data_IF_349594513107
#
_entry.id   IF_349594513107
#
_cell.length_a   1.000
_cell.length_b   1.000
_cell.length_c   1.000
_cell.angle_alpha   90.00
_cell.angle_beta   90.00
_cell.angle_gamma   90.00
#
_symmetry.space_group_name_H-M   'P 1'
#
loop_
_entity.id
_entity.type
_entity.pdbx_description
1 polymer ?
#
# COMPACT_ATOMS: atom_id res chain seq x y z
N UNK A 1 -8.16 7.30 12.94
CA UNK A 1 -6.85 6.98 12.14
C UNK A 1 -6.30 7.29 10.48
N UNK A 2 -5.60 8.10 10.16
CA UNK A 2 -5.27 9.11 8.98
C UNK A 2 -5.33 8.62 7.84
N UNK A 3 -5.13 7.40 7.69
CA UNK A 3 -5.40 6.12 6.53
C UNK A 3 -7.62 5.97 5.96
N UNK A 4 -8.16 6.51 6.93
CA UNK A 4 -9.49 5.89 7.13
C UNK A 4 -9.86 4.58 6.69
N UNK A 5 -8.36 3.35 6.99
CA UNK A 5 -8.96 1.76 6.88
C UNK A 5 -9.26 1.58 8.61
N UNK A 6 -9.17 0.22 8.56
CA UNK A 6 -10.23 -0.13 9.67
C UNK A 6 -8.60 -0.23 10.90
N UNK A 7 -8.58 0.64 11.60
CA UNK A 7 -7.91 0.41 12.49
C UNK A 7 -7.65 -0.22 14.15
N UNK A 8 -9.05 -0.77 13.97
CA UNK A 8 -8.62 -2.14 15.07
C UNK A 8 -8.55 -3.28 15.28
N UNK A 9 -8.51 -4.02 13.52
CA UNK A 9 -7.92 -4.96 12.67
C UNK A 9 -6.78 -4.89 12.14
N UNK A 10 -5.55 -5.00 11.93
CA UNK A 10 -4.44 -4.67 10.95
C UNK A 10 -3.27 -5.85 11.01
N UNK A 11 -2.61 -5.91 10.10
CA UNK A 11 -1.01 -6.55 10.35
C UNK A 11 -0.07 -5.79 9.78
N UNK A 12 1.54 -5.96 10.53
CA UNK A 12 2.40 -5.37 9.61
C UNK A 12 3.20 -6.46 9.60
N UNK A 13 3.45 -6.38 8.00
CA UNK A 13 4.89 -7.15 7.38
C UNK A 13 6.10 -7.15 7.27
N UNK A 14 6.40 -5.54 7.56
CA UNK A 14 7.46 -5.17 7.16
C UNK A 14 7.78 -5.17 5.83
N UNK A 15 9.06 -5.51 5.31
CA UNK A 15 9.14 -5.08 3.56
C UNK A 15 8.82 -6.33 3.10
N UNK A 16 8.29 -6.25 1.76
CA UNK A 16 7.75 -6.66 1.08
C UNK A 16 9.16 -7.68 0.08
N UNK A 17 8.71 -9.40 -0.30
CA UNK A 17 9.61 -9.99 -1.24
C UNK A 17 10.35 -8.89 -2.11
N UNK A 18 11.85 -9.15 -2.25
CA UNK A 18 12.80 -8.33 -3.23
C UNK A 18 12.46 -8.57 -5.05
N UNK A 19 12.09 -9.87 -4.92
CA UNK A 19 11.68 -10.30 -6.59
C UNK A 19 10.37 -10.26 -6.78
N UNK A 20 10.15 -9.77 -7.73
CA UNK A 20 8.68 -9.27 -8.42
C UNK A 20 7.78 -10.39 -8.56
N UNK A 21 7.90 -11.67 -9.10
CA UNK A 21 7.14 -12.66 -8.95
C UNK A 21 6.10 -13.26 -7.50
N UNK A 22 7.16 -13.19 -6.39
CA UNK A 22 7.09 -13.45 -4.92
C UNK A 22 6.75 -12.35 -4.26
N UNK A 23 6.85 -11.13 -4.59
CA UNK A 23 5.82 -10.39 -4.28
C UNK A 23 4.76 -10.09 -4.91
N UNK A 24 4.07 -10.12 -6.20
CA UNK A 24 3.11 -10.06 -6.75
C UNK A 24 2.54 -11.08 -6.16
N UNK A 25 3.12 -12.62 -5.55
CA UNK A 25 2.08 -13.30 -4.96
C UNK A 25 1.88 -12.93 -3.42
N UNK A 26 2.78 -12.37 -2.93
CA UNK A 26 2.64 -12.04 -1.61
C UNK A 26 1.17 -10.99 -1.60
N UNK A 27 1.39 -10.14 -2.48
CA UNK A 27 0.11 -9.05 -2.37
C UNK A 27 -1.04 -9.71 -3.27
N UNK A 28 -1.20 -10.92 -3.30
CA UNK A 28 -2.69 -11.64 -4.08
C UNK A 28 -2.85 -12.02 -2.55
N UNK A 29 -1.91 -12.88 -2.04
CA UNK A 29 -1.82 -13.05 -1.01
C UNK A 29 -2.96 -12.62 0.34
N UNK A 30 -2.02 -11.60 0.54
CA UNK A 30 -2.75 -10.55 2.15
C UNK A 30 -3.73 -9.88 0.99
N UNK A 31 -4.19 -9.48 -0.01
CA UNK A 31 -5.32 -9.21 -0.50
C UNK A 31 -6.14 -10.34 0.21
N UNK A 32 -6.78 -11.60 -0.63
CA UNK A 32 -7.25 -12.12 -0.05
C UNK A 32 -7.62 -12.44 1.33
N UNK A 33 -6.08 -12.24 2.23
CA UNK A 33 -6.66 -11.96 4.12
C UNK A 33 -7.37 -10.87 4.23
N UNK A 34 -7.07 -9.80 3.45
CA UNK A 34 -7.60 -8.69 3.85
C UNK A 34 -9.12 -8.64 3.83
N UNK A 35 -9.54 -9.43 2.65
CA UNK A 35 -10.87 -9.51 2.56
C UNK A 35 -11.71 -10.30 3.44
N UNK A 36 -10.95 -11.37 3.79
CA UNK A 36 -11.85 -12.37 4.69
C UNK A 36 -11.81 -12.21 6.03
N UNK A 37 -10.33 -11.20 6.58
CA UNK A 37 -10.48 -10.88 8.01
C UNK A 37 -11.15 -9.47 8.16
N UNK A 38 -11.10 -8.69 7.39
CA UNK A 38 -11.88 -7.27 7.36
C UNK A 38 -10.40 -6.78 7.95
N UNK A 39 -9.05 -6.87 7.37
CA UNK A 39 -7.73 -6.53 8.29
C UNK A 39 -7.12 -5.72 7.45
N UNK A 40 -6.60 -4.49 7.78
CA UNK A 40 -5.81 -3.52 7.14
C UNK A 40 -4.28 -4.23 7.32
N UNK A 41 -3.74 -4.44 5.70
CA UNK A 41 -2.18 -4.81 5.17
C UNK A 41 -1.75 -3.75 5.41
N UNK A 42 -0.59 -3.77 6.36
CA UNK A 42 0.74 -2.92 6.75
C UNK A 42 1.96 -2.82 6.05
N UNK A 43 2.94 -2.50 5.40
CA UNK A 43 4.34 -2.72 5.30
C UNK A 43 4.49 -1.47 4.88
N UNK A 44 6.54 -1.33 4.78
CA UNK A 44 7.20 -0.21 4.90
C UNK A 44 7.91 -0.93 3.62
N UNK A 45 8.70 0.42 3.01
CA UNK A 45 9.89 -0.23 2.12
C UNK A 45 11.23 1.11 1.95
N UNK A 46 11.94 0.86 1.60
CA UNK A 46 12.90 1.69 0.78
C UNK A 46 12.55 2.80 0.13
N UNK A 47 13.05 4.21 0.31
CA UNK A 47 12.89 5.29 -0.29
C UNK A 47 12.72 4.84 -2.01
N UNK A 48 14.03 4.52 -2.73
CA UNK A 48 14.18 3.90 -3.90
C UNK A 48 13.21 2.76 -3.82
N UNK A 49 12.54 1.99 -3.96
CA UNK A 49 11.55 0.71 -4.25
C UNK A 49 10.47 1.44 -3.87
N UNK A 50 10.22 2.23 -3.43
CA UNK A 50 8.66 2.78 -2.86
C UNK A 50 7.64 2.95 -4.51
N UNK A 51 8.14 3.88 -5.55
CA UNK A 51 7.47 3.78 -6.70
C UNK A 51 7.43 1.91 -7.52
N UNK A 52 8.09 1.38 -7.35
CA UNK A 52 8.29 0.00 -7.83
C UNK A 52 7.19 -0.83 -6.89
N UNK A 53 7.20 -0.50 -5.43
CA UNK A 53 6.45 -1.56 -4.64
C UNK A 53 4.41 -0.47 -5.27
N UNK A 54 4.82 0.73 -5.17
CA UNK A 54 3.50 1.53 -5.87
C UNK A 54 2.63 0.77 -6.51
N UNK A 55 3.70 0.43 -7.72
CA UNK A 55 3.63 0.04 -8.88
C UNK A 55 2.95 -1.47 -9.18
N UNK A 56 3.48 -2.14 -8.43
CA UNK A 56 3.39 -4.06 -7.86
C UNK A 56 1.78 -3.85 -7.39
N UNK A 57 1.58 -2.80 -6.43
CA UNK A 57 0.12 -2.84 -5.53
C UNK A 57 -0.78 -2.50 -6.48
N UNK A 58 -0.85 -1.38 -7.36
CA UNK A 58 -1.39 -0.53 -8.42
C UNK A 58 -1.63 -2.00 -9.32
N UNK A 59 -0.89 -2.41 -9.79
CA UNK A 59 -0.99 -3.76 -11.00
C UNK A 59 -1.89 -4.88 -10.72
N UNK A 60 -1.30 -5.01 -9.03
CA UNK A 60 -1.96 -7.07 -8.66
C UNK A 60 -3.39 -6.47 -8.15
N UNK A 61 -3.63 -5.59 -7.27
CA UNK A 61 -4.92 -5.69 -6.31
C UNK A 61 -6.08 -5.04 -7.40
N UNK A 62 -7.11 -5.39 -6.87
CA UNK A 62 -8.24 -5.35 -7.32
C UNK A 62 -8.44 -3.91 -7.39
N UNK A 63 -9.33 -3.52 -8.40
CA UNK A 63 -9.82 -2.06 -8.55
C UNK A 63 -10.16 -1.19 -7.44
N UNK A 64 -11.36 -2.14 -6.73
CA UNK A 64 -12.09 -1.63 -5.60
C UNK A 64 -11.18 -1.83 -4.24
N UNK A 65 -10.07 -2.36 -3.82
CA UNK A 65 -9.41 -2.20 -3.38
C UNK A 65 -9.05 -1.13 -2.77
N UNK A 66 -8.97 -0.47 -1.36
CA UNK A 66 -8.94 0.48 -0.63
C UNK A 66 -7.04 0.50 -0.22
N UNK A 67 -6.14 1.29 -0.98
CA UNK A 67 -5.02 1.74 -0.33
C UNK A 67 -4.38 2.71 -0.31
N UNK A 68 -4.00 3.06 0.44
CA UNK A 68 -3.37 3.88 1.61
C UNK A 68 -1.64 4.17 1.30
N UNK A 69 -1.32 5.39 0.71
CA UNK A 69 0.35 5.38 0.74
C UNK A 69 0.49 7.16 1.97
N UNK A 70 1.48 6.37 2.95
CA UNK A 70 1.52 7.76 4.04
C UNK A 70 2.97 8.03 3.57
N UNK A 71 3.85 8.94 3.66
CA UNK A 71 4.79 9.96 3.18
C UNK A 71 5.15 10.63 4.28
N UNK A 72 6.21 10.77 4.28
CA UNK A 72 6.84 12.04 5.41
C UNK A 72 6.62 12.22 6.74
N UNK A 73 5.70 11.06 7.57
CA UNK A 73 4.93 10.49 8.35
C UNK A 73 4.97 12.00 9.66
N UNK A 74 6.22 12.00 9.36
CA UNK A 74 6.66 13.26 11.39
C UNK A 74 7.46 14.36 11.04
N UNK A 75 7.79 14.94 9.27
CA UNK A 75 7.84 15.63 8.38
C UNK A 75 6.85 17.13 8.41
N UNK A 76 6.87 18.61 8.29
CA UNK A 76 6.26 19.01 7.92
C UNK A 76 5.41 19.11 6.79
N UNK A 77 6.42 17.72 5.69
CA UNK A 77 5.47 17.68 4.35
C UNK A 77 4.67 16.45 4.88
N UNK A 78 4.09 15.96 5.30
CA UNK A 78 3.53 14.67 5.98
C UNK A 78 2.25 14.88 5.01
N UNK A 79 1.99 13.46 4.11
CA UNK A 79 1.06 13.50 3.33
C UNK A 79 0.55 11.74 3.45
N UNK A 80 -1.10 11.66 3.86
CA UNK A 80 -1.79 10.61 3.80
C UNK A 80 -2.68 10.62 2.51
N UNK A 81 -2.30 9.42 1.58
CA UNK A 81 -3.57 9.40 0.35
C UNK A 81 -4.24 8.22 0.28
N UNK A 82 -5.44 8.08 0.55
CA UNK A 82 -6.30 7.07 0.59
C UNK A 82 -7.04 7.10 -0.67
N UNK A 83 -7.17 6.09 -1.75
CA UNK A 83 -7.69 5.64 -2.68
C UNK A 83 -8.05 4.49 -3.20
N UNK A 84 -9.04 4.39 -3.82
CA UNK A 84 -8.97 2.95 -4.57
C UNK A 84 -7.66 2.51 -5.81
N UNK A 85 -7.80 1.41 -6.10
CA UNK A 85 -6.64 1.30 -6.70
C UNK A 85 -6.96 1.79 -8.19
N UNK A 86 -8.38 1.67 -8.78
CA UNK A 86 -8.87 2.33 -9.61
C UNK A 86 -8.47 3.76 -9.94
N UNK A 87 -9.05 4.37 -8.65
CA UNK A 87 -8.29 5.88 -8.84
C UNK A 87 -6.33 6.05 -8.73
N UNK A 88 -5.70 5.53 -8.19
CA UNK A 88 -4.54 5.01 -8.36
C UNK A 88 -4.36 4.81 -9.89
N UNK A 89 -4.48 3.88 -10.71
CA UNK A 89 -4.32 3.69 -11.80
C UNK A 89 -4.14 5.22 -12.75
N UNK A 90 -5.47 5.94 -12.29
CA UNK A 90 -5.51 7.42 -13.00
C UNK A 90 -4.78 8.29 -12.88
N UNK A 91 -4.56 8.57 -11.64
CA UNK A 91 -3.35 9.49 -11.12
C UNK A 91 -1.99 9.33 -11.15
N UNK A 92 -1.65 8.56 -12.18
CA UNK A 92 -0.13 8.12 -12.48
C UNK A 92 0.93 8.35 -11.46
N UNK A 93 1.31 6.85 -10.69
CA UNK A 93 1.87 7.11 -9.38
C UNK A 93 3.51 7.21 -9.48
N UNK A 94 4.25 7.89 -10.14
CA UNK A 94 5.60 7.70 -10.91
C UNK A 94 6.79 9.00 -9.73
N UNK A 95 5.69 9.32 -8.27
CA UNK A 95 6.63 10.35 -7.34
C UNK A 95 6.39 10.04 -6.19
N UNK A 96 7.08 8.68 -6.17
CA UNK A 96 7.56 8.41 -4.54
C UNK A 96 8.81 7.99 -3.95
N UNK A 97 10.08 8.71 -5.31
CA UNK A 97 11.19 8.44 -5.26
C UNK A 97 11.76 8.98 -4.63
N UNK A 98 12.81 8.30 -3.25
CA UNK A 98 13.26 8.88 -2.45
C UNK A 98 12.58 10.02 -0.98
N UNK A 99 11.56 9.68 -0.80
CA UNK A 99 10.23 9.91 -0.16
C UNK A 99 10.34 8.70 0.98
N UNK A 100 10.58 8.42 2.07
CA UNK A 100 9.74 7.49 3.43
C UNK A 100 8.34 7.47 3.30
N UNK A 101 7.77 6.22 2.83
CA UNK A 101 6.95 5.58 2.62
C UNK A 101 5.81 4.59 3.50
N UNK A 102 4.98 4.95 4.05
CA UNK A 102 4.48 3.54 4.47
C UNK A 102 3.10 3.11 3.37
N UNK A 103 2.52 2.01 3.49
CA UNK A 103 1.53 1.66 2.18
C UNK A 103 0.65 0.56 3.34
N UNK A 104 -0.81 1.13 3.05
CA UNK A 104 -1.45 0.14 3.69
C UNK A 104 -2.60 -0.04 2.77
N UNK A 105 -3.52 -1.44 2.93
CA UNK A 105 -4.59 -1.56 2.07
C UNK A 105 -5.88 -2.19 2.94
N UNK A 106 -7.11 -2.30 2.25
CA UNK A 106 -7.99 -2.67 3.09
C UNK A 106 -8.73 -3.13 1.47
N UNK A 107 -9.05 -5.00 1.57
CA UNK A 107 -9.73 -5.41 0.50
C UNK A 107 -11.61 -5.25 1.06
N UNK A 108 -12.40 -5.24 -0.04
CA UNK A 108 -13.72 -5.16 0.43
C UNK A 108 -13.96 -6.73 0.33
#
# INVERSE_FOLDING_TARGET
>A
MASGLDGQRFAFHGYLPVEAEARDGQIRLLERESAQRRQTQLFIETPYRNTAVLQALVKTLKPSTRLTVASNLTSPHAAVHTRSVAQWREANPNALEKIPCIFGFLAS
#
